data_IF_208060689353
#
_entry.id   IF_208060689353
#
_cell.length_a   1.000
_cell.length_b   1.000
_cell.length_c   1.000
_cell.angle_alpha   90.00
_cell.angle_beta   90.00
_cell.angle_gamma   90.00
#
_symmetry.space_group_name_H-M   'P 1'
#
loop_
_entity.id
_entity.type
_entity.pdbx_description
1 polymer ?
#
# COMPACT_ATOMS: atom_id res chain seq x y z
N UNK A 1 21.24 -48.11 10.12
CA UNK A 1 21.99 -46.90 10.71
C UNK A 1 20.93 -45.69 10.22
N UNK A 2 21.00 -46.10 8.59
CA UNK A 2 21.04 -44.78 7.42
C UNK A 2 18.83 -44.38 7.71
N UNK A 3 18.21 -45.38 7.80
CA UNK A 3 17.17 -45.19 8.17
C UNK A 3 16.65 -44.84 9.13
N UNK A 4 17.29 -45.17 10.35
CA UNK A 4 16.57 -44.44 11.38
C UNK A 4 16.98 -42.74 11.55
N UNK A 5 18.38 -42.95 11.16
CA UNK A 5 18.51 -40.75 10.88
C UNK A 5 17.47 -40.52 9.73
N UNK A 6 17.13 -40.75 9.13
CA UNK A 6 16.29 -40.21 7.84
C UNK A 6 15.05 -40.11 8.49
N UNK A 7 14.22 -41.32 9.46
CA UNK A 7 13.16 -41.24 10.27
C UNK A 7 13.25 -39.80 11.51
N UNK A 8 14.33 -40.19 12.22
CA UNK A 8 14.94 -38.70 13.04
C UNK A 8 14.72 -37.76 12.05
N UNK A 9 15.16 -37.22 11.20
CA UNK A 9 15.35 -35.93 10.14
C UNK A 9 13.95 -35.63 9.90
N UNK A 10 13.18 -36.72 9.35
CA UNK A 10 12.18 -36.32 9.40
C UNK A 10 10.92 -35.53 10.09
N UNK A 11 11.25 -36.53 11.51
CA UNK A 11 10.25 -36.32 12.22
C UNK A 11 10.66 -34.71 13.05
N UNK A 12 12.28 -34.51 12.88
CA UNK A 12 12.48 -33.38 13.40
C UNK A 12 11.79 -31.90 12.54
N UNK A 13 11.91 -32.37 11.30
CA UNK A 13 11.29 -31.61 10.34
C UNK A 13 9.56 -31.28 9.89
N UNK A 14 9.32 -32.35 10.19
CA UNK A 14 7.97 -32.44 10.57
C UNK A 14 7.64 -31.83 11.73
N UNK A 15 7.97 -31.77 12.74
CA UNK A 15 8.02 -30.98 14.62
C UNK A 15 8.06 -29.54 14.54
N UNK A 16 9.32 -28.83 13.81
CA UNK A 16 9.66 -27.61 13.31
C UNK A 16 8.52 -26.98 12.31
N UNK A 17 8.10 -27.62 11.30
CA UNK A 17 6.63 -26.77 10.65
C UNK A 17 5.84 -26.93 11.13
N UNK A 18 5.20 -27.67 12.17
CA UNK A 18 4.29 -27.48 12.91
C UNK A 18 4.08 -26.80 13.89
N UNK A 19 5.54 -26.47 14.21
CA UNK A 19 5.74 -25.09 15.44
C UNK A 19 5.93 -24.17 14.97
N UNK A 20 6.30 -23.47 13.66
CA UNK A 20 6.35 -22.94 13.21
C UNK A 20 4.51 -21.98 12.17
N UNK A 21 3.98 -23.06 11.79
CA UNK A 21 2.45 -23.20 11.53
C UNK A 21 2.10 -22.74 12.72
N UNK A 22 2.09 -23.29 13.97
CA UNK A 22 1.05 -22.54 15.17
C UNK A 22 1.63 -21.38 15.73
N UNK A 23 3.00 -20.77 15.73
CA UNK A 23 3.27 -19.48 15.97
C UNK A 23 3.11 -18.50 15.17
N UNK A 24 2.84 -18.40 13.67
CA UNK A 24 2.91 -17.59 12.75
C UNK A 24 1.59 -17.65 12.01
N UNK A 25 1.06 -16.31 11.15
CA UNK A 25 0.02 -16.51 10.34
C UNK A 25 1.19 -16.18 9.12
N UNK A 26 1.48 -16.32 8.27
CA UNK A 26 2.22 -15.65 7.19
C UNK A 26 1.62 -15.89 5.85
N UNK A 27 2.20 -14.65 5.29
CA UNK A 27 1.41 -14.60 3.91
C UNK A 27 2.39 -13.62 3.29
N UNK A 28 2.53 -13.80 1.84
CA UNK A 28 3.09 -13.48 0.83
C UNK A 28 2.46 -12.05 0.07
N UNK A 29 1.18 -12.11 0.03
CA UNK A 29 -0.03 -11.53 -0.40
C UNK A 29 -0.05 -10.07 0.59
N UNK A 30 1.21 -9.22 0.32
CA UNK A 30 1.52 -8.35 1.28
C UNK A 30 1.77 -6.58 -0.05
N UNK A 31 1.73 -5.97 0.52
CA UNK A 31 2.74 -4.82 -0.16
C UNK A 31 2.74 -3.17 1.05
N UNK A 32 3.65 -3.04 0.22
CA UNK A 32 4.05 -1.49 1.12
C UNK A 32 2.69 -0.15 0.22
N UNK A 33 2.22 0.46 1.26
CA UNK A 33 1.32 0.73 1.13
C UNK A 33 1.86 2.52 1.42
N UNK A 34 0.78 3.73 1.14
CA UNK A 34 0.71 4.92 2.03
C UNK A 34 -0.30 5.39 1.66
N UNK A 35 -0.75 6.92 2.32
CA UNK A 35 -1.74 7.73 2.53
C UNK A 35 -1.43 8.41 0.72
N UNK A 36 -2.21 8.45 0.27
CA UNK A 36 -2.58 9.11 -1.05
C UNK A 36 -2.75 10.25 -0.94
N UNK A 37 -1.76 11.16 -1.88
CA UNK A 37 -2.07 12.96 -1.45
C UNK A 37 -2.21 13.28 -3.15
N UNK A 38 -3.39 13.34 -3.20
CA UNK A 38 -3.63 13.89 -4.92
C UNK A 38 -3.80 15.38 -5.27
N UNK A 39 -2.91 15.35 -6.13
CA UNK A 39 -2.69 17.07 -6.33
C UNK A 39 -3.68 17.28 -7.70
N UNK A 40 -4.58 18.18 -7.39
CA UNK A 40 -5.72 18.16 -8.44
C UNK A 40 -5.92 19.33 -9.11
N UNK A 41 -6.29 19.42 -10.35
CA UNK A 41 -6.63 21.19 -10.76
C UNK A 41 -7.87 21.66 -10.15
N UNK A 42 -7.45 23.20 -9.43
CA UNK A 42 -8.26 23.56 -8.85
C UNK A 42 -9.66 24.52 -9.70
N UNK A 43 -9.37 24.17 -10.99
CA UNK A 43 -10.04 25.14 -11.87
C UNK A 43 -9.85 24.35 -13.44
N UNK A 44 -11.04 24.62 -14.06
CA UNK A 44 -10.74 24.36 -15.53
C UNK A 44 -9.71 25.69 -16.82
N UNK A 45 -9.21 24.58 -17.06
CA UNK A 45 -7.99 26.01 -17.92
C UNK A 45 -6.77 25.11 -18.39
N UNK A 46 -6.04 26.04 -18.86
CA UNK A 46 -4.58 25.41 -19.77
C UNK A 46 -3.37 25.51 -18.20
N UNK A 47 -3.01 24.04 -18.28
CA UNK A 47 -1.92 24.62 -17.29
C UNK A 47 -0.55 25.10 -17.78
N UNK A 48 -0.41 26.39 -17.11
CA UNK A 48 0.77 27.08 -18.00
C UNK A 48 2.29 26.62 -17.01
N UNK A 49 2.69 26.59 -15.98
CA UNK A 49 3.48 26.05 -15.44
C UNK A 49 2.79 24.73 -14.73
N UNK A 50 4.63 23.78 -14.29
CA UNK A 50 4.33 22.83 -13.66
C UNK A 50 5.36 22.32 -13.08
N UNK A 51 5.67 22.46 -11.47
CA UNK A 51 6.81 21.39 -11.15
C UNK A 51 7.05 20.36 -10.02
N UNK A 52 5.85 19.57 -10.04
CA UNK A 52 5.41 18.85 -9.50
C UNK A 52 6.03 17.28 -10.08
N UNK A 53 7.12 17.24 -10.02
CA UNK A 53 8.07 16.01 -11.07
C UNK A 53 7.97 14.90 -10.65
N UNK A 54 8.21 13.79 -10.85
CA UNK A 54 8.25 12.27 -10.51
C UNK A 54 9.21 12.85 -9.45
N UNK A 55 9.51 12.11 -8.44
CA UNK A 55 10.35 12.29 -7.18
C UNK A 55 10.43 13.61 -6.81
N UNK A 56 9.88 14.43 -7.20
CA UNK A 56 10.39 15.48 -6.47
C UNK A 56 9.48 15.50 -5.02
N UNK A 57 9.88 16.46 -3.76
CA UNK A 57 9.24 16.38 -2.69
C UNK A 57 8.40 17.91 -2.73
N UNK A 58 7.32 17.91 -1.99
CA UNK A 58 6.36 18.54 -1.65
C UNK A 58 5.92 18.97 -0.78
N UNK A 59 5.55 20.75 -0.44
CA UNK A 59 4.97 20.60 0.87
C UNK A 59 3.68 20.99 1.14
N UNK A 60 3.08 20.87 2.38
CA UNK A 60 1.48 20.98 2.36
C UNK A 60 1.29 23.13 1.83
N UNK A 61 0.69 23.08 0.74
CA UNK A 61 -0.03 24.43 0.73
C UNK A 61 0.99 25.29 -0.79
N UNK A 62 2.02 24.49 -0.85
CA UNK A 62 3.68 24.71 -2.01
C UNK A 62 2.66 24.71 -3.16
N UNK A 63 2.59 26.04 -3.88
CA UNK A 63 2.55 26.05 -5.06
C UNK A 63 3.39 25.40 -5.82
N UNK A 64 2.59 24.03 -6.58
CA UNK A 64 3.67 23.23 -7.85
C UNK A 64 3.33 23.66 -9.39
N UNK A 65 2.09 24.66 -9.01
CA UNK A 65 1.64 25.03 -11.23
C UNK A 65 0.59 25.70 -10.92
N UNK A 66 0.49 26.66 -12.18
CA UNK A 66 -0.53 27.84 -12.38
C UNK A 66 -1.60 27.36 -13.41
N UNK A 67 -2.63 27.04 -13.46
CA UNK A 67 -3.89 27.05 -14.68
C UNK A 67 -4.40 28.65 -15.23
N UNK A 68 -4.22 28.79 -16.27
CA UNK A 68 -4.40 29.99 -16.82
C UNK A 68 -6.53 29.59 -17.13
N UNK A 69 -7.22 30.48 -16.47
CA UNK A 69 -8.71 30.00 -16.31
C UNK A 69 -9.31 30.43 -18.15
N UNK A 70 -10.00 30.12 -18.85
CA UNK A 70 -10.46 30.23 -20.12
C UNK A 70 -12.19 30.67 -19.88
N UNK A 71 -12.46 31.98 -20.26
CA UNK A 71 -13.82 32.10 -20.41
C UNK A 71 -13.78 33.64 -19.36
N UNK A 72 -13.09 34.32 -19.45
CA UNK A 72 -13.14 35.77 -18.88
C UNK A 72 -12.23 37.02 -19.88
N UNK A 73 -12.59 37.97 -20.19
CA UNK A 73 -12.10 39.02 -20.20
C UNK A 73 -10.36 39.51 -20.13
N UNK A 74 -9.63 38.85 -18.71
CA UNK A 74 -9.55 38.65 -18.46
C UNK A 74 -8.85 37.24 -18.13
N UNK A 75 -7.44 36.92 -18.43
CA UNK A 75 -6.98 35.43 -18.08
C UNK A 75 -6.45 35.11 -16.80
N UNK A 76 -6.99 35.12 -15.51
CA UNK A 76 -6.70 35.01 -14.37
C UNK A 76 -6.14 33.68 -13.98
N UNK A 77 -5.11 33.84 -13.66
CA UNK A 77 -4.02 32.19 -13.49
C UNK A 77 -4.30 32.33 -12.05
N UNK A 78 -4.47 30.61 -11.95
CA UNK A 78 -4.91 29.96 -10.36
C UNK A 78 -3.86 29.26 -9.99
N UNK A 79 -3.17 29.35 -8.86
CA UNK A 79 -2.01 28.47 -8.48
C UNK A 79 -2.53 27.14 -7.99
N UNK A 80 -1.99 26.07 -8.49
CA UNK A 80 -2.28 24.29 -8.03
C UNK A 80 -1.35 24.50 -6.89
N UNK A 81 -2.21 24.21 -5.80
CA UNK A 81 -1.12 23.80 -4.63
C UNK A 81 -1.07 22.21 -3.90
N UNK A 82 0.09 21.78 -3.31
CA UNK A 82 0.29 20.97 -2.52
C UNK A 82 -1.08 20.56 -1.89
N UNK A 83 -1.85 19.63 -1.47
CA UNK A 83 -2.42 19.35 0.33
C UNK A 83 -2.35 19.02 1.34
N UNK A 84 -0.91 18.31 0.95
CA UNK A 84 -0.11 17.93 1.88
C UNK A 84 1.19 17.47 1.06
N UNK A 85 2.21 17.56 2.34
CA UNK A 85 3.90 17.17 2.30
C UNK A 85 3.66 15.79 1.79
N UNK A 86 4.95 15.60 0.82
CA UNK A 86 5.48 14.17 0.32
C UNK A 86 5.97 13.90 -1.06
N UNK A 87 6.43 13.16 -1.30
CA UNK A 87 7.36 12.96 -2.47
C UNK A 87 6.63 12.37 -3.33
N UNK A 88 6.59 13.06 -4.68
CA UNK A 88 5.50 12.81 -5.71
C UNK A 88 6.08 11.27 -6.85
N UNK A 89 5.15 10.61 -6.71
CA UNK A 89 4.90 9.25 -7.26
C UNK A 89 4.49 9.07 -8.91
N UNK A 90 3.86 9.82 -8.99
CA UNK A 90 3.23 9.85 -10.30
C UNK A 90 3.00 10.99 -10.59
N UNK A 91 3.71 11.34 -11.75
CA UNK A 91 2.74 12.94 -12.91
C UNK A 91 2.50 12.73 -13.56
N UNK A 92 0.93 13.48 -13.86
CA UNK A 92 0.30 13.47 -15.31
C UNK A 92 0.28 14.95 -15.91
N UNK A 93 0.85 16.00 -15.22
CA UNK A 93 0.75 17.47 -15.57
C UNK A 93 1.93 17.55 -16.98
N UNK A 94 1.23 18.16 -17.75
CA UNK A 94 1.92 18.25 -19.03
C UNK A 94 1.59 20.04 -19.42
N UNK A 95 2.70 21.10 -19.47
CA UNK A 95 1.99 21.78 -19.64
C UNK A 95 1.58 22.61 -20.98
N UNK A 96 0.59 23.07 -20.83
CA UNK A 96 0.24 23.76 -22.06
C UNK A 96 -1.27 23.27 -22.73
N UNK A 97 -1.64 21.79 -21.81
CA UNK A 97 -2.96 21.04 -21.82
C UNK A 97 -4.15 21.75 -21.34
N UNK A 98 -5.11 21.41 -21.93
CA UNK A 98 -6.47 21.85 -21.11
C UNK A 98 -6.81 20.82 -20.29
N UNK A 99 -7.49 20.95 -19.17
CA UNK A 99 -7.36 20.32 -17.73
C UNK A 99 -8.56 20.98 -17.32
N UNK A 100 -9.57 20.13 -16.71
CA UNK A 100 -10.67 20.27 -15.65
C UNK A 100 -10.40 20.03 -14.73
N UNK A 101 -11.55 21.13 -13.73
CA UNK A 101 -11.42 20.94 -12.52
C UNK A 101 -11.70 19.40 -12.02
N UNK A 102 -10.79 19.22 -10.73
CA UNK A 102 -10.67 17.84 -10.09
C UNK A 102 -9.90 16.61 -10.96
N UNK A 103 -9.39 17.23 -12.11
CA UNK A 103 -8.17 16.29 -13.24
C UNK A 103 -6.89 16.09 -12.27
N UNK A 104 -6.67 14.55 -12.00
CA UNK A 104 -5.78 14.60 -11.19
C UNK A 104 -4.36 14.99 -11.91
N UNK A 105 -3.74 15.79 -11.14
CA UNK A 105 -2.33 16.11 -12.19
C UNK A 105 -0.89 15.22 -11.44
N UNK A 106 -1.22 15.22 -9.86
CA UNK A 106 0.13 14.22 -9.56
C UNK A 106 -0.52 13.11 -8.78
N UNK A 107 0.31 12.26 -8.35
CA UNK A 107 -0.14 11.47 -6.82
C UNK A 107 1.45 11.99 -6.02
N UNK A 108 1.32 12.18 -4.56
CA UNK A 108 2.47 12.08 -3.67
C UNK A 108 2.05 11.28 -2.94
N UNK A 109 3.22 10.33 -2.30
CA UNK A 109 2.74 9.45 -0.85
C UNK A 109 3.85 10.33 0.13
N UNK A 110 3.41 10.22 1.36
CA UNK A 110 3.99 10.83 2.79
C UNK A 110 5.30 9.14 2.92
N UNK A 111 6.36 9.29 2.79
CA UNK A 111 7.47 8.05 2.71
C UNK A 111 7.48 8.14 4.19
N UNK A 112 7.57 8.98 5.23
CA UNK A 112 7.66 8.81 6.40
C UNK A 112 6.28 8.20 7.05
N UNK A 113 5.16 7.64 6.63
CA UNK A 113 3.72 7.28 7.12
C UNK A 113 3.55 6.32 6.43
N UNK A 114 4.65 5.06 5.75
CA UNK A 114 4.18 4.26 5.07
C UNK A 114 3.30 2.92 5.95
N UNK A 115 2.92 2.31 5.59
CA UNK A 115 2.39 1.21 5.98
C UNK A 115 2.50 -0.32 5.54
N UNK A 116 2.03 -1.48 5.95
CA UNK A 116 2.06 -2.74 5.07
C UNK A 116 0.69 -2.96 4.81
N UNK A 117 0.34 -3.27 4.07
CA UNK A 117 -1.34 -3.43 3.86
C UNK A 117 -1.11 -5.24 3.19
N UNK A 118 -1.33 -6.16 4.31
CA UNK A 118 -1.49 -7.75 4.15
C UNK A 118 -2.84 -8.26 3.96
N UNK A 119 -2.70 -9.00 2.88
CA UNK A 119 -4.09 -9.49 3.13
C UNK A 119 -3.86 -11.07 3.46
N UNK A 120 -4.63 -11.80 4.65
CA UNK A 120 -4.56 -12.67 5.33
C UNK A 120 -5.74 -13.71 4.73
N UNK A 121 -5.60 -14.77 5.02
CA UNK A 121 -6.55 -15.67 4.06
C UNK A 121 -7.80 -15.35 5.78
N UNK A 122 -8.84 -15.91 5.48
CA UNK A 122 -10.55 -16.04 6.15
C UNK A 122 -10.18 -17.03 7.35
N UNK A 123 -9.51 -18.05 7.13
CA UNK A 123 -9.30 -18.76 8.19
C UNK A 123 -8.71 -18.50 9.21
N UNK A 124 -7.73 -17.73 9.03
CA UNK A 124 -6.19 -17.50 9.79
C UNK A 124 -6.66 -16.19 10.56
N UNK A 125 -7.24 -15.20 9.99
CA UNK A 125 -7.48 -14.07 10.87
C UNK A 125 -8.29 -13.99 11.95
N UNK A 126 -8.77 -14.80 12.19
CA UNK A 126 -9.04 -15.01 14.06
C UNK A 126 -7.86 -15.04 15.15
N UNK A 127 -6.68 -15.23 14.52
CA UNK A 127 -5.50 -15.95 14.70
C UNK A 127 -4.60 -13.97 14.92
N UNK A 128 -5.28 -13.17 14.25
CA UNK A 128 -4.33 -11.80 13.96
C UNK A 128 -5.64 -10.68 15.03
N UNK A 129 -4.70 -9.87 15.47
CA UNK A 129 -4.77 -9.60 16.69
C UNK A 129 -4.65 -8.07 16.53
N UNK A 130 -4.77 -6.24 16.52
CA UNK A 130 -3.68 -5.37 16.97
C UNK A 130 -3.14 -5.71 17.99
N UNK A 131 -1.84 -4.95 17.46
CA UNK A 131 -0.55 -4.93 18.74
C UNK A 131 0.19 -5.95 18.55
N UNK A 132 -0.35 -6.81 18.14
CA UNK A 132 0.65 -8.04 17.43
C UNK A 132 2.28 -8.19 16.79
N UNK A 133 3.04 -8.32 16.93
CA UNK A 133 4.48 -7.97 16.06
C UNK A 133 4.27 -8.44 15.03
N UNK A 134 4.93 -7.98 14.08
CA UNK A 134 5.17 -8.86 12.44
C UNK A 134 6.40 -8.77 11.83
N UNK A 135 7.15 -9.59 11.85
CA UNK A 135 8.22 -9.54 11.18
C UNK A 135 7.78 -9.01 8.91
N UNK A 136 8.27 -8.31 8.69
CA UNK A 136 7.90 -7.86 7.37
C UNK A 136 9.82 -8.05 6.73
N UNK A 137 9.74 -9.14 5.81
CA UNK A 137 10.54 -9.47 4.32
C UNK A 137 10.13 -8.34 3.58
N UNK A 138 11.38 -7.76 3.37
CA UNK A 138 10.82 -6.59 1.64
C UNK A 138 11.77 -7.76 0.38
N UNK A 139 10.87 -8.10 -0.46
CA UNK A 139 11.24 -8.80 -1.85
C UNK A 139 12.61 -8.10 -2.18
N UNK A 140 12.81 -6.31 -2.55
CA UNK A 140 13.88 -5.78 -2.84
C UNK A 140 14.92 -6.00 -2.17
N UNK A 141 14.82 -5.93 -0.84
CA UNK A 141 15.88 -6.00 -0.02
C UNK A 141 16.19 -7.19 1.19
N UNK A 142 16.25 -8.56 0.75
CA UNK A 142 16.38 -9.40 0.78
C UNK A 142 17.10 -9.63 2.62
N UNK A 143 18.14 -8.46 2.72
CA UNK A 143 19.21 -8.36 4.08
C UNK A 143 18.88 -7.28 4.84
N UNK A 144 16.90 -6.61 4.57
CA UNK A 144 16.92 -5.69 5.59
C UNK A 144 15.60 -6.57 6.26
N UNK A 145 15.83 -6.42 7.74
CA UNK A 145 14.94 -6.88 8.67
C UNK A 145 14.37 -6.06 9.42
N UNK A 146 12.90 -5.81 8.62
CA UNK A 146 11.81 -5.03 9.12
C UNK A 146 10.81 -5.54 9.98
N UNK A 147 10.81 -4.77 10.53
CA UNK A 147 9.84 -4.95 12.03
C UNK A 147 8.64 -4.07 12.12
N UNK A 148 7.04 -4.66 12.01
CA UNK A 148 6.19 -3.75 12.77
C UNK A 148 5.00 -4.14 13.50
N UNK A 149 4.12 -3.59 13.42
CA UNK A 149 2.78 -3.88 14.78
C UNK A 149 1.65 -3.99 14.21
N UNK A 150 0.95 -5.06 14.11
CA UNK A 150 -0.65 -5.02 13.41
C UNK A 150 -1.72 -3.97 13.97
N UNK A 151 -1.96 -2.84 12.78
CA UNK A 151 -2.34 -1.98 13.51
C UNK A 151 -3.52 -1.90 13.62
N UNK A 152 -4.20 -2.37 12.51
CA UNK A 152 -5.72 -2.81 12.14
C UNK A 152 -6.45 -3.70 11.36
N UNK A 153 -6.80 -4.88 11.60
CA UNK A 153 -7.63 -5.64 11.16
C UNK A 153 -9.08 -4.77 10.72
N UNK A 154 -8.77 -4.85 9.39
CA UNK A 154 -10.68 -4.18 8.84
C UNK A 154 -11.53 -5.32 8.62
N UNK A 155 -12.91 -4.81 9.19
CA UNK A 155 -13.72 -5.93 9.26
C UNK A 155 -14.68 -5.93 8.32
N UNK A 156 -14.10 -6.24 7.21
CA UNK A 156 -15.21 -6.57 5.77
C UNK A 156 -13.61 -7.60 4.80
N UNK A 157 -14.43 -8.27 4.16
CA UNK A 157 -13.21 -9.55 3.11
C UNK A 157 -13.03 -8.35 1.90
N UNK A 158 -12.04 -8.46 1.02
CA UNK A 158 -11.55 -7.40 0.33
C UNK A 158 -12.50 -7.37 -0.62
N UNK A 159 -13.39 -8.03 -1.13
CA UNK A 159 -14.44 -8.96 -1.64
C UNK A 159 -15.40 -8.12 -1.70
N UNK A 160 -15.84 -7.20 -0.66
CA UNK A 160 -16.73 -6.20 -0.19
C UNK A 160 -16.85 -4.91 -1.10
N UNK A 161 -15.33 -4.60 -0.60
CA UNK A 161 -15.25 -3.27 -1.17
C UNK A 161 -14.40 -2.92 -3.11
N UNK A 162 -14.31 -4.18 -3.13
CA UNK A 162 -14.19 -4.36 -5.20
C UNK A 162 -15.31 -3.42 -5.71
N UNK A 163 -15.12 -2.69 -6.59
CA UNK A 163 -16.08 -1.95 -7.20
C UNK A 163 -16.93 -2.65 -8.80
N UNK A 164 -15.98 -3.90 -8.79
CA UNK A 164 -16.62 -4.95 -9.38
C UNK A 164 -16.31 -6.57 -9.32
N UNK A 165 -17.73 -6.56 -8.06
CA UNK A 165 -17.78 -7.59 -7.13
C UNK A 165 -18.47 -8.78 -8.41
N UNK A 166 -17.79 -9.81 -8.34
CA UNK A 166 -17.76 -11.10 -9.32
C UNK A 166 -19.34 -11.45 -8.64
N UNK A 167 -20.18 -11.11 -9.38
CA UNK A 167 -21.73 -11.90 -9.75
C UNK A 167 -21.65 -12.87 -10.44
N UNK A 168 -21.50 -14.36 -10.04
CA UNK A 168 -21.78 -15.22 -10.57
C UNK A 168 -22.95 -15.17 -10.80
N UNK A 169 -23.61 -15.05 -11.97
CA UNK A 169 -24.82 -14.91 -12.71
C UNK A 169 -25.61 -16.24 -12.74
N UNK A 170 -24.80 -17.23 -12.39
CA UNK A 170 -25.04 -18.71 -13.10
C UNK A 170 -25.52 -19.51 -11.52
N UNK A 171 -25.49 -19.41 -10.28
CA UNK A 171 -26.34 -19.85 -9.54
C UNK A 171 -25.04 -20.63 -8.45
N UNK A 172 -24.14 -21.16 -9.18
CA UNK A 172 -22.99 -21.99 -8.37
C UNK A 172 -22.50 -21.51 -7.60
N UNK A 173 -22.48 -21.47 -6.67
CA UNK A 173 -21.37 -20.72 -5.22
C UNK A 173 -20.04 -21.53 -4.87
N UNK A 174 -19.53 -21.23 -5.62
CA UNK A 174 -18.22 -21.67 -5.37
C UNK A 174 -17.59 -21.05 -4.54
N UNK A 175 -17.14 -21.64 -3.30
CA UNK A 175 -16.30 -21.19 -2.26
C UNK A 175 -15.07 -20.72 -2.39
N UNK A 176 -14.53 -19.76 -2.59
CA UNK A 176 -13.82 -19.11 -3.25
C UNK A 176 -12.75 -18.50 -1.66
N UNK A 177 -11.45 -18.54 -1.26
CA UNK A 177 -10.97 -17.80 -0.48
C UNK A 177 -10.88 -16.74 -0.48
N UNK A 178 -11.46 -16.24 0.93
CA UNK A 178 -11.62 -15.01 1.09
C UNK A 178 -10.48 -13.89 2.11
N UNK A 179 -10.22 -13.36 1.24
CA UNK A 179 -8.71 -12.29 2.28
C UNK A 179 -9.18 -11.09 3.01
N UNK A 180 -8.58 -10.87 4.38
CA UNK A 180 -9.28 -9.76 5.20
C UNK A 180 -7.82 -8.65 5.35
N UNK A 181 -8.06 -7.73 4.68
CA UNK A 181 -6.68 -6.59 4.88
C UNK A 181 -6.43 -6.16 6.27
N UNK A 182 -5.16 -6.08 6.77
CA UNK A 182 -4.30 -6.58 8.03
C UNK A 182 -3.62 -4.61 7.47
N UNK A 183 -3.76 -3.74 8.11
CA UNK A 183 -3.19 -2.66 8.10
C UNK A 183 -1.97 -2.96 9.45
N UNK A 184 -0.44 -2.86 8.61
CA UNK A 184 0.71 -3.33 10.27
C UNK A 184 1.24 -1.86 9.79
N UNK A 185 1.58 -1.21 10.83
CA UNK A 185 2.32 -0.10 10.85
C UNK A 185 3.84 -0.48 11.07
N UNK A 186 4.74 -0.11 10.58
CA UNK A 186 6.27 -0.31 10.87
C UNK A 186 6.46 0.27 12.00
N UNK A 187 7.50 -0.07 12.88
CA UNK A 187 7.97 0.51 14.26
C UNK A 187 9.12 1.31 14.27
N UNK A 188 10.05 1.33 13.04
CA UNK A 188 10.82 2.67 12.98
C UNK A 188 10.81 2.83 11.35
N UNK A 189 11.33 4.14 11.13
CA UNK A 189 11.72 4.40 9.71
C UNK A 189 12.75 3.30 9.13
N UNK A 190 12.44 3.05 7.79
CA UNK A 190 13.35 1.77 7.58
C UNK A 190 15.02 2.28 7.11
N UNK A 191 15.79 1.52 7.81
CA UNK A 191 16.94 1.81 6.80
C UNK A 191 17.34 1.67 5.22
N UNK A 192 16.12 1.31 4.49
CA UNK A 192 16.19 0.99 3.25
C UNK A 192 15.09 2.19 2.77
N UNK A 193 15.38 2.48 1.25
CA UNK A 193 14.04 3.49 0.91
C UNK A 193 12.87 2.47 0.35
N UNK A 194 12.10 2.51 1.36
CA UNK A 194 10.89 1.62 0.70
C UNK A 194 9.66 2.21 0.25
N UNK A 195 9.54 2.00 -1.28
CA UNK A 195 8.38 3.15 -2.07
C UNK A 195 6.89 1.97 -1.73
N UNK A 196 5.50 2.90 -1.78
CA UNK A 196 4.48 1.87 -2.23
C UNK A 196 4.18 1.79 -3.67
N UNK A 197 3.88 -0.03 -3.04
CA UNK A 197 3.68 -0.60 -4.35
C UNK A 197 4.74 -1.79 -4.05
N UNK A 198 5.90 -1.78 -3.58
CA UNK A 198 6.98 -3.24 -2.78
C UNK A 198 5.98 -3.98 -2.48
N UNK A 199 6.36 -5.50 -2.57
CA UNK A 199 5.65 -7.04 -2.54
C UNK A 199 6.61 -6.86 -1.11
N UNK A 200 5.71 -7.39 -0.64
CA UNK A 200 6.24 -7.90 0.62
C UNK A 200 5.95 -9.01 1.46
N UNK A 201 6.45 -10.21 1.87
CA UNK A 201 5.90 -11.32 3.00
C UNK A 201 6.22 -10.86 4.65
N UNK A 202 5.11 -11.10 5.00
CA UNK A 202 4.64 -10.50 6.06
C UNK A 202 4.84 -12.23 7.15
N UNK A 203 5.11 -12.04 8.73
CA UNK A 203 5.19 -13.24 9.73
C UNK A 203 4.76 -12.38 10.72
N UNK A 204 3.01 -12.65 10.91
CA UNK A 204 2.21 -12.09 12.48
C UNK A 204 2.52 -13.21 13.35
N UNK A 205 3.55 -12.74 14.50
CA UNK A 205 3.46 -13.42 15.88
C UNK A 205 2.03 -13.78 16.11
N UNK A 206 1.80 -15.22 16.26
CA UNK A 206 0.27 -15.68 17.38
C UNK A 206 0.94 -15.66 18.81
N UNK A 207 0.00 -15.08 19.58
CA UNK A 207 0.41 -15.00 21.29
C UNK A 207 -0.28 -16.58 21.25
#
# INVERSE_FOLDING_TARGET
>A
VILIVAVIAGAAFGISYLLYTRNYVSTDNAQIDGDKIAINAPASGTLLDWGATQGADVHKDQAVGRIEIQGAFSKPQMPIRAPGEGTVAVDNGVVGTYVTTGTQLAVAYNLDKIYVTARVDETDVKAVHPGQVVDVDVDAYPNAHITGRVREVQSGAATQFSLFPQSNTQGNFQKVTQVIPVKIALDAPPTVDLVPGMNVTVHIHKR
#
